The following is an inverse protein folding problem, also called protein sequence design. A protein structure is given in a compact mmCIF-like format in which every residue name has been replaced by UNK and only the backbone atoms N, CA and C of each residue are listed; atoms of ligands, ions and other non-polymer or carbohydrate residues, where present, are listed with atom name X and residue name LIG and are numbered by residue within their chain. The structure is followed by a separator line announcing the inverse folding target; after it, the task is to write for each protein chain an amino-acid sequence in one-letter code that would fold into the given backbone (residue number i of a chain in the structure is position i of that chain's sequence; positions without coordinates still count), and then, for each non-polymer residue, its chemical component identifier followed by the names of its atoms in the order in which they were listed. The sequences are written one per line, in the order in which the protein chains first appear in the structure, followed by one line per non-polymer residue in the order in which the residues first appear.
data_IF_210568802886
#
_entry.id   IF_210568802886
#
_cell.length_a   1.000
_cell.length_b   1.000
_cell.length_c   1.000
_cell.angle_alpha   90.00
_cell.angle_beta   90.00
_cell.angle_gamma   90.00
#
_symmetry.space_group_name_H-M   'P 1'
#
loop_
_entity.id
_entity.type
_entity.pdbx_description
1 polymer ?
#
# COMPACT_ATOMS: atom_id res chain seq x y z
N UNK A 1 0.14 26.47 -24.75
CA UNK A 1 -0.95 25.61 -23.94
C UNK A 1 -0.60 23.97 -23.36
N UNK A 2 -0.10 24.06 -22.09
CA UNK A 2 0.94 23.19 -21.31
C UNK A 2 -0.92 21.88 -21.01
N UNK A 3 -1.03 20.88 -21.45
CA UNK A 3 -2.06 19.94 -21.13
C UNK A 3 -2.27 19.67 -19.54
N UNK A 4 -2.98 19.95 -18.93
CA UNK A 4 -3.11 19.38 -17.57
C UNK A 4 -3.69 17.95 -17.28
N UNK A 5 -2.86 17.40 -17.79
CA UNK A 5 -3.42 15.42 -17.61
C UNK A 5 -2.07 14.82 -17.65
N UNK A 6 -0.75 14.70 -17.13
CA UNK A 6 0.35 13.84 -16.83
C UNK A 6 0.74 14.12 -15.49
N UNK A 7 -0.72 14.06 -14.67
CA UNK A 7 0.28 13.41 -13.04
C UNK A 7 0.47 12.03 -13.53
N UNK A 8 2.20 12.33 -12.98
CA UNK A 8 2.56 10.74 -13.09
C UNK A 8 2.05 10.19 -11.77
N UNK A 9 1.52 8.93 -12.32
CA UNK A 9 0.90 8.21 -11.16
C UNK A 9 2.00 6.99 -10.56
N UNK A 10 2.99 7.43 -9.91
CA UNK A 10 3.56 6.60 -9.16
C UNK A 10 3.31 5.51 -8.34
N UNK A 11 3.60 4.45 -8.59
CA UNK A 11 2.87 3.54 -7.21
C UNK A 11 3.72 3.87 -6.22
N UNK A 12 3.10 4.08 -4.80
CA UNK A 12 3.91 4.02 -4.05
C UNK A 12 3.90 2.64 -3.09
N UNK A 13 5.14 2.42 -2.50
CA UNK A 13 5.03 1.02 -1.79
C UNK A 13 5.06 1.59 0.30
N UNK A 14 4.35 0.74 0.38
CA UNK A 14 4.41 0.93 2.06
C UNK A 14 4.49 -1.04 2.73
N UNK A 15 5.43 -0.90 3.47
CA UNK A 15 6.12 -2.16 4.16
C UNK A 15 5.62 -2.41 5.48
N UNK A 16 5.03 -3.27 5.64
CA UNK A 16 5.23 -3.85 7.10
C UNK A 16 5.69 -4.99 7.62
N UNK A 17 6.11 -5.03 8.88
CA UNK A 17 7.16 -6.16 9.20
C UNK A 17 6.14 -6.85 10.51
N UNK A 18 6.84 -8.43 10.68
CA UNK A 18 6.34 -8.76 12.04
C UNK A 18 6.89 -10.11 12.21
N UNK A 19 6.94 -10.43 13.68
CA UNK A 19 7.32 -12.08 14.12
C UNK A 19 6.49 -13.12 13.32
N UNK A 20 5.20 -13.22 13.13
CA UNK A 20 4.39 -13.60 12.54
C UNK A 20 3.14 -13.50 11.47
N UNK A 21 2.42 -14.16 10.86
CA UNK A 21 1.29 -13.18 10.31
C UNK A 21 0.36 -12.44 10.81
N UNK A 22 0.05 -13.03 12.05
CA UNK A 22 -0.86 -12.46 12.66
C UNK A 22 -0.87 -10.74 12.89
N UNK A 23 0.85 -10.63 13.30
CA UNK A 23 1.39 -9.10 13.47
C UNK A 23 1.24 -8.58 12.44
N UNK A 24 1.84 -9.22 11.47
CA UNK A 24 2.20 -8.29 9.71
C UNK A 24 0.61 -8.04 9.50
N UNK A 25 -0.61 -8.90 9.46
CA UNK A 25 -1.96 -8.08 8.81
C UNK A 25 -2.53 -7.30 9.44
N UNK A 26 -2.29 -7.30 11.18
CA UNK A 26 -2.59 -6.20 12.28
C UNK A 26 -2.24 -4.92 11.61
N UNK A 27 -0.85 -5.24 11.91
CA UNK A 27 -0.47 -3.98 11.23
C UNK A 27 -0.44 -3.09 9.89
N UNK A 28 -1.11 -3.83 9.37
CA UNK A 28 -1.69 -3.82 7.48
C UNK A 28 -2.71 -3.25 7.60
N UNK A 29 -3.56 -4.16 8.64
CA UNK A 29 -5.25 -3.69 8.87
C UNK A 29 -5.19 -2.25 9.60
N UNK A 30 -4.24 -1.94 10.28
CA UNK A 30 -4.18 -0.95 11.11
C UNK A 30 -3.96 0.60 9.81
N UNK A 31 -2.78 -0.20 9.18
CA UNK A 31 -2.75 1.24 8.19
C UNK A 31 -3.75 1.28 7.32
N UNK A 32 -4.47 0.46 6.47
CA UNK A 32 -5.30 0.53 5.88
C UNK A 32 -6.94 1.00 6.37
N UNK A 33 -7.17 1.09 7.70
CA UNK A 33 -8.01 2.09 8.40
C UNK A 33 -7.72 3.14 8.90
N UNK A 34 -6.22 3.61 8.48
CA UNK A 34 -6.48 5.20 8.82
C UNK A 34 -7.07 6.34 8.08
N UNK A 35 -7.75 7.23 8.24
CA UNK A 35 -8.13 7.89 7.27
C UNK A 35 -7.87 8.45 6.34
N UNK A 36 -6.09 8.69 6.30
CA UNK A 36 -5.28 9.00 5.08
C UNK A 36 -5.47 8.23 4.07
N UNK A 37 -5.74 6.91 4.39
CA UNK A 37 -5.65 5.58 3.10
C UNK A 37 -7.27 5.84 2.17
N UNK A 38 -7.66 7.04 2.89
CA UNK A 38 -9.56 6.94 2.54
C UNK A 38 -9.17 7.25 1.08
N UNK A 39 -8.45 7.31 0.15
CA UNK A 39 -8.09 7.70 -1.38
C UNK A 39 -6.97 7.05 -1.79
N UNK A 40 -6.98 5.74 -1.21
CA UNK A 40 -5.85 4.92 -1.64
C UNK A 40 -6.21 4.17 -2.71
N UNK A 41 -5.90 3.40 -4.06
CA UNK A 41 -6.20 1.96 -4.50
C UNK A 41 -4.92 1.12 -4.62
N UNK A 42 -5.05 0.67 -4.00
CA UNK A 42 -3.99 -1.36 -3.62
C UNK A 42 -4.28 -1.67 -4.90
N UNK A 43 -2.75 -1.50 -5.84
CA UNK A 43 -2.65 -2.77 -6.37
C UNK A 43 -1.99 -4.00 -6.49
N UNK A 44 -1.33 -4.34 -5.31
CA UNK A 44 -0.82 -5.46 -5.24
C UNK A 44 -0.32 -5.75 -3.51
N UNK A 45 -0.39 -6.92 -3.44
CA UNK A 45 0.22 -7.17 -1.83
C UNK A 45 1.24 -8.10 -1.93
N UNK A 46 2.55 -8.45 -1.42
CA UNK A 46 3.08 -9.10 -1.13
C UNK A 46 3.89 -9.70 0.04
N UNK A 47 3.44 -10.74 0.34
CA UNK A 47 4.44 -11.12 1.43
C UNK A 47 5.27 -11.84 1.06
N UNK A 48 6.31 -11.94 1.56
CA UNK A 48 7.42 -12.40 1.75
C UNK A 48 8.07 -12.98 2.53
N UNK A 49 8.46 -13.87 3.06
CA UNK A 49 9.78 -14.59 4.21
C UNK A 49 11.08 -13.99 4.07
N UNK A 50 11.59 -13.49 3.16
CA UNK A 50 12.51 -12.29 3.35
C UNK A 50 12.85 -10.90 2.25
N UNK A 51 11.93 -10.07 2.39
CA UNK A 51 11.63 -9.28 1.45
C UNK A 51 12.61 -9.06 0.37
N UNK A 52 12.45 -9.25 -0.65
CA UNK A 52 13.44 -8.91 -2.14
C UNK A 52 14.92 -7.66 -1.65
N UNK A 53 14.28 -6.66 -1.26
CA UNK A 53 15.33 -5.37 -0.58
C UNK A 53 15.60 -5.62 0.91
N UNK A 54 15.73 -6.64 1.99
CA UNK A 54 16.31 -6.89 3.01
C UNK A 54 17.31 -7.76 3.31
N UNK A 55 18.30 -7.93 3.21
CA UNK A 55 19.56 -9.05 2.86
C UNK A 55 19.66 -9.44 4.71
N UNK A 56 20.01 -10.58 4.78
CA UNK A 56 20.75 -11.47 6.16
C UNK A 56 19.84 -11.19 7.16
N UNK A 57 19.09 -12.06 7.27
CA UNK A 57 18.75 -13.10 8.85
C UNK A 57 17.95 -12.28 9.61
N UNK A 58 16.92 -11.93 9.27
CA UNK A 58 15.54 -11.12 10.32
C UNK A 58 14.78 -12.20 9.94
N UNK A 59 14.10 -12.82 10.93
CA UNK A 59 13.19 -14.30 10.82
C UNK A 59 11.21 -13.71 10.55
N UNK A 60 11.95 -12.07 10.31
CA UNK A 60 10.48 -11.57 10.18
C UNK A 60 9.31 -11.81 8.81
N UNK A 61 8.57 -11.42 8.76
CA UNK A 61 7.53 -11.64 7.33
C UNK A 61 7.76 -10.43 7.80
N UNK A 62 7.48 -10.02 5.73
CA UNK A 62 7.04 -8.59 5.33
C UNK A 62 6.43 -8.69 4.59
N UNK A 63 5.22 -7.49 4.27
CA UNK A 63 4.53 -7.32 3.71
C UNK A 63 4.43 -5.90 3.38
N UNK A 64 4.52 -5.73 1.57
CA UNK A 64 4.90 -4.60 0.40
C UNK A 64 3.24 -4.70 0.25
N UNK A 65 2.76 -3.41 0.55
CA UNK A 65 1.62 -2.54 0.24
C UNK A 65 1.86 -1.66 -1.03
N UNK A 66 1.66 -2.16 -2.66
CA UNK A 66 2.03 -1.51 -3.36
C UNK A 66 0.73 -0.97 -3.69
N UNK A 67 0.44 0.49 -3.83
CA UNK A 67 -0.50 1.46 -4.23
C UNK A 67 -0.41 3.24 -4.79
N UNK A 68 -1.52 3.50 -4.68
CA UNK A 68 -1.73 4.58 -5.30
C UNK A 68 -2.42 5.68 -4.83
N UNK A 69 -2.07 7.02 -4.52
CA UNK A 69 -3.08 8.00 -4.05
C UNK A 69 -3.72 8.58 -4.79
N UNK A 70 -5.03 9.16 -4.79
CA UNK A 70 -5.60 9.92 -5.61
C UNK A 70 -5.62 11.54 -4.76
N UNK A 71 -5.06 12.61 -5.17
CA UNK A 71 -5.35 13.61 -4.46
C UNK A 71 -6.67 14.66 -4.27
N UNK A 72 -7.77 13.46 -4.75
CA UNK A 72 -9.34 14.15 -4.61
C UNK A 72 -9.83 12.51 -4.22
N UNK A 73 -10.89 12.84 -3.39
CA UNK A 73 -11.52 11.70 -2.76
C UNK A 73 -12.27 11.42 -4.64
N UNK A 74 -12.57 10.21 -4.40
CA UNK A 74 -13.23 9.49 -5.60
C UNK A 74 -14.41 8.93 -4.98
N UNK A 75 -15.26 10.07 -5.08
CA UNK A 75 -16.72 9.77 -4.91
C UNK A 75 -16.87 8.55 -5.44
N UNK A 76 -17.23 7.26 -5.13
CA UNK A 76 -17.50 6.34 -5.82
C UNK A 76 -19.31 6.80 -6.58
N UNK A 77 -19.26 7.22 -7.54
CA UNK A 77 -20.19 7.56 -8.44
C UNK A 77 -21.06 6.37 -8.56
N UNK A 78 -22.26 6.33 -7.49
CA UNK A 78 -23.21 5.22 -7.61
C UNK A 78 -23.71 5.55 -9.06
N UNK A 79 -23.43 3.80 -9.51
CA UNK A 79 -24.15 3.79 -10.83
C UNK A 79 -25.70 3.66 -10.93
N UNK A 80 -26.18 4.51 -11.61
CA UNK A 80 -27.81 4.61 -11.80
C UNK A 80 -28.67 3.73 -12.58
#
# INVERSE_FOLDING_TARGET
MPHPHDAVTTAQLHTVSGVDYADVFTAAAVWLAAPTQTNVAIWSLELDQQGRLYIESDERLYLEIYYQRFDKPRLLQGAH
#
